data_IF_010099055088
#
_entry.id   IF_010099055088
#
_cell.length_a   1.000
_cell.length_b   1.000
_cell.length_c   1.000
_cell.angle_alpha   90.00
_cell.angle_beta   90.00
_cell.angle_gamma   90.00
#
_symmetry.space_group_name_H-M   'P 1'
#
loop_
_entity.id
_entity.type
_entity.pdbx_description
1 polymer ?
#
# COMPACT_ATOMS: atom_id res chain seq x y z
N UNK A 1 29.06 16.68 25.97
CA UNK A 1 27.99 16.73 24.99
C UNK A 1 27.65 16.25 24.36
N UNK A 2 26.94 14.91 24.51
CA UNK A 2 26.74 13.58 23.32
C UNK A 2 25.58 13.98 22.22
N UNK A 3 27.09 14.51 21.05
CA UNK A 3 25.98 14.93 20.24
C UNK A 3 24.79 13.10 19.57
N UNK A 4 23.53 13.37 20.11
CA UNK A 4 22.64 11.90 19.67
C UNK A 4 22.67 12.14 18.13
N UNK A 5 22.98 11.29 17.11
CA UNK A 5 23.41 10.92 15.91
C UNK A 5 22.04 10.70 15.74
N UNK A 6 20.85 11.42 15.69
CA UNK A 6 19.38 11.25 15.34
C UNK A 6 19.33 10.41 14.12
N UNK A 7 19.04 9.21 13.80
CA UNK A 7 19.15 8.64 12.89
C UNK A 7 17.98 8.43 12.13
N UNK A 8 17.30 9.60 11.68
CA UNK A 8 16.45 9.84 11.13
C UNK A 8 16.23 8.98 9.35
N UNK A 9 15.39 8.89 9.28
CA UNK A 9 14.58 7.93 8.12
C UNK A 9 15.58 7.29 7.16
N UNK A 10 15.53 5.80 7.27
CA UNK A 10 15.72 5.06 5.85
C UNK A 10 14.05 4.97 5.51
N UNK A 11 14.32 5.64 4.51
CA UNK A 11 13.18 5.43 3.10
C UNK A 11 14.51 4.43 2.63
N UNK A 12 13.06 3.46 3.14
CA UNK A 12 12.93 2.12 2.04
C UNK A 12 11.81 2.79 1.07
N UNK A 13 12.21 3.35 0.06
CA UNK A 13 12.11 3.43 -1.20
C UNK A 13 11.88 2.32 -1.47
N UNK A 14 10.86 1.29 -1.46
CA UNK A 14 10.09 -0.16 -2.01
C UNK A 14 9.90 0.84 -2.87
N UNK A 15 10.31 1.32 -4.31
CA UNK A 15 9.78 1.45 -5.60
C UNK A 15 9.15 0.02 -5.74
N UNK A 16 8.21 -1.00 -5.18
CA UNK A 16 7.90 -1.99 -5.41
C UNK A 16 6.50 -1.39 -6.71
N UNK A 17 7.03 -0.94 -8.01
CA UNK A 17 6.13 -0.83 -9.01
C UNK A 17 5.82 -1.89 -9.05
N UNK A 18 4.41 -2.50 -8.93
CA UNK A 18 3.91 -3.97 -8.28
C UNK A 18 2.40 -3.65 -8.76
N UNK A 19 2.29 -3.45 -9.99
CA UNK A 19 0.53 -3.94 -10.44
C UNK A 19 -0.22 -4.78 -9.64
N UNK A 20 -1.29 -4.69 -8.69
CA UNK A 20 -1.59 -5.79 -8.26
C UNK A 20 -3.14 -5.60 -9.10
N UNK A 21 -3.37 -6.52 -10.27
CA UNK A 21 -4.57 -7.50 -10.60
C UNK A 21 -3.96 -8.47 -11.23
N UNK A 22 -3.97 -9.95 -10.64
CA UNK A 22 -4.39 -11.52 -11.41
C UNK A 22 -4.29 -11.54 -12.69
N UNK A 23 -3.87 -10.85 -13.83
CA UNK A 23 -3.69 -11.02 -14.99
C UNK A 23 -3.26 -9.34 -15.86
N UNK A 24 -2.66 -8.82 -15.83
CA UNK A 24 -2.21 -7.88 -16.19
C UNK A 24 -1.51 -7.25 -15.36
N UNK A 25 -0.30 -6.93 -14.70
CA UNK A 25 1.15 -7.68 -15.52
C UNK A 25 1.81 -8.49 -15.13
N UNK A 26 2.36 -9.33 -16.17
CA UNK A 26 3.12 -10.91 -15.87
C UNK A 26 3.91 -10.74 -14.72
N UNK A 27 3.53 -11.46 -13.70
CA UNK A 27 3.44 -12.80 -12.87
C UNK A 27 4.75 -12.61 -11.89
N UNK A 28 4.47 -11.41 -10.68
CA UNK A 28 4.66 -11.63 -9.48
C UNK A 28 4.06 -12.15 -8.48
N UNK A 29 4.24 -13.38 -8.45
CA UNK A 29 3.09 -13.66 -7.48
C UNK A 29 3.59 -13.13 -6.34
N UNK A 30 2.46 -12.74 -5.14
CA UNK A 30 2.98 -12.27 -3.73
C UNK A 30 3.93 -12.91 -3.19
N UNK A 31 4.07 -14.31 -2.59
CA UNK A 31 5.62 -14.66 -2.45
C UNK A 31 6.66 -14.35 -3.09
N UNK A 32 6.92 -13.97 -4.90
CA UNK A 32 7.79 -13.59 -4.68
C UNK A 32 8.31 -11.57 -4.33
N UNK A 33 7.35 -11.12 -3.81
CA UNK A 33 7.22 -9.44 -3.75
C UNK A 33 7.21 -9.57 -2.24
N UNK A 34 7.10 -10.57 -1.45
CA UNK A 34 7.57 -10.49 -0.26
C UNK A 34 8.86 -10.96 0.15
N UNK A 35 9.44 -12.23 -0.94
CA UNK A 35 10.71 -12.41 -1.06
C UNK A 35 11.72 -11.40 -1.30
N UNK A 36 11.10 -9.96 -2.49
CA UNK A 36 12.47 -9.09 -2.62
C UNK A 36 11.97 -8.21 -1.41
N UNK A 37 10.97 -7.55 -0.78
CA UNK A 37 10.68 -6.74 0.10
C UNK A 37 11.90 -8.00 1.34
N UNK A 38 11.81 -8.89 1.45
CA UNK A 38 12.69 -9.50 2.59
C UNK A 38 14.12 -9.68 2.49
N UNK A 39 14.52 -9.76 1.31
CA UNK A 39 15.88 -9.04 0.88
C UNK A 39 16.15 -8.31 1.18
N UNK A 40 15.38 -6.71 0.61
CA UNK A 40 15.97 -5.31 0.08
C UNK A 40 15.94 -5.09 2.12
N UNK A 41 14.69 -5.39 3.03
CA UNK A 41 14.96 -5.09 4.33
C UNK A 41 16.42 -5.72 4.86
N UNK A 42 16.82 -6.95 4.57
CA UNK A 42 17.97 -7.50 5.11
C UNK A 42 19.03 -6.43 4.78
N UNK A 43 19.10 -5.84 3.48
CA UNK A 43 19.88 -5.02 3.04
C UNK A 43 20.22 -3.18 3.71
N UNK A 44 19.36 -3.07 3.99
CA UNK A 44 18.85 -1.81 4.18
C UNK A 44 19.19 -1.82 5.75
N UNK A 45 18.54 -2.32 6.30
CA UNK A 45 18.62 -2.51 7.87
C UNK A 45 19.44 -3.51 8.01
N UNK A 46 20.33 -3.56 8.28
CA UNK A 46 21.60 -4.80 8.59
C UNK A 46 21.23 -5.49 10.12
N UNK A 47 20.85 -4.32 10.73
CA UNK A 47 20.88 -4.95 12.47
C UNK A 47 19.53 -5.84 12.40
N UNK A 48 19.59 -7.00 12.89
CA UNK A 48 18.65 -7.89 13.03
C UNK A 48 17.61 -6.83 14.64
N UNK A 49 18.29 -6.45 15.50
CA UNK A 49 18.01 -5.46 16.73
C UNK A 49 17.26 -4.55 16.32
N UNK A 50 17.04 -4.04 15.33
CA UNK A 50 16.85 -2.68 15.06
C UNK A 50 15.42 -2.39 15.94
N UNK A 51 15.49 -1.08 16.12
CA UNK A 51 14.55 -0.96 17.21
C UNK A 51 14.14 0.75 16.98
N UNK A 52 14.45 1.42 15.85
CA UNK A 52 13.71 2.41 14.94
C UNK A 52 12.66 2.72 14.88
N UNK A 53 12.20 3.52 14.02
CA UNK A 53 11.53 3.67 13.28
C UNK A 53 11.55 3.14 11.83
N UNK A 54 11.06 2.59 11.31
CA UNK A 54 10.86 1.98 9.77
C UNK A 54 9.71 2.71 9.08
N UNK A 55 9.46 3.32 7.70
CA UNK A 55 8.78 3.80 6.79
C UNK A 55 8.75 2.88 5.46
N UNK A 56 7.70 2.39 5.31
CA UNK A 56 7.34 1.56 3.79
C UNK A 56 6.85 2.53 3.10
N UNK A 57 7.53 2.93 1.78
CA UNK A 57 6.97 4.32 0.87
C UNK A 57 6.14 3.46 -0.34
N UNK A 58 5.29 3.33 0.18
CA UNK A 58 4.02 2.68 -1.22
C UNK A 58 2.61 3.65 -1.80
N UNK A 59 3.20 4.43 -2.55
CA UNK A 59 2.76 5.45 -2.92
C UNK A 59 2.00 5.20 -4.58
N UNK A 60 2.74 4.12 -5.69
CA UNK A 60 1.57 3.68 -6.70
C UNK A 60 0.04 3.64 -6.58
N UNK A 61 -0.03 2.74 -5.94
CA UNK A 61 -1.81 2.86 -5.60
C UNK A 61 -2.28 2.66 -4.34
N UNK A 62 -3.60 2.68 -3.88
CA UNK A 62 -4.14 2.95 -2.92
C UNK A 62 -5.07 1.49 -1.92
N UNK A 63 -5.14 0.78 -1.04
CA UNK A 63 -5.27 -0.17 -0.51
C UNK A 63 -7.00 -0.89 -0.80
N UNK A 64 -7.83 0.46 -0.95
CA UNK A 64 -8.93 1.13 -1.04
C UNK A 64 -9.18 1.32 -2.91
N UNK A 65 -9.98 0.28 -3.33
CA UNK A 65 -10.08 0.30 -4.92
C UNK A 65 -10.81 2.09 -5.25
N UNK A 66 -11.95 2.05 -4.35
CA UNK A 66 -12.55 3.86 -4.27
C UNK A 66 -11.60 5.05 -4.33
N UNK A 67 -10.09 4.64 -3.66
CA UNK A 67 -9.38 5.79 -2.63
C UNK A 67 -8.35 5.95 -4.66
N UNK A 68 -8.07 4.84 -5.70
CA UNK A 68 -7.87 4.89 -6.62
C UNK A 68 -8.23 5.83 -7.43
N UNK A 69 -8.04 7.23 -7.24
CA UNK A 69 -8.82 7.92 -7.94
C UNK A 69 -7.54 9.01 -8.97
N UNK A 70 -7.98 10.28 -9.54
CA UNK A 70 -6.95 10.60 -10.83
C UNK A 70 -6.15 9.99 -11.73
N UNK A 71 -4.71 10.15 -11.38
CA UNK A 71 -3.58 9.62 -12.04
C UNK A 71 -3.78 7.46 -11.52
N UNK A 72 -4.16 7.64 -10.33
CA UNK A 72 -4.07 5.70 -9.98
C UNK A 72 -5.79 5.44 -10.58
N UNK A 73 -6.43 5.71 -11.32
CA UNK A 73 -7.44 5.29 -11.96
C UNK A 73 -7.19 4.12 -12.38
N UNK A 74 -6.38 4.39 -13.28
CA UNK A 74 -5.73 3.04 -14.24
C UNK A 74 -5.78 1.78 -13.65
N UNK A 75 -5.48 1.87 -12.41
CA UNK A 75 -5.75 0.36 -11.46
C UNK A 75 -7.34 -0.06 -11.47
N UNK A 76 -8.21 0.83 -11.18
CA UNK A 76 -9.53 0.13 -11.20
C UNK A 76 -9.75 -0.34 -12.72
N UNK A 77 -9.39 0.31 -13.68
CA UNK A 77 -9.68 0.33 -15.01
C UNK A 77 -8.85 -1.33 -15.55
N UNK A 78 -7.88 -0.91 -15.40
CA UNK A 78 -6.87 -2.60 -15.20
C UNK A 78 -7.82 -3.66 -14.82
N UNK A 79 -8.57 -3.36 -13.48
CA UNK A 79 -9.05 -4.71 -12.75
C UNK A 79 -10.67 -4.43 -13.89
N UNK A 80 -11.06 -4.20 -13.97
CA UNK A 80 -12.22 -4.40 -14.65
C UNK A 80 -12.20 -5.07 -16.03
N UNK A 81 -10.99 -4.42 -16.48
CA UNK A 81 -10.73 -4.90 -17.80
C UNK A 81 -9.91 -6.24 -17.69
N UNK A 82 -9.65 -6.65 -16.71
CA UNK A 82 -9.21 -8.20 -16.39
C UNK A 82 -10.51 -8.81 -15.95
N UNK A 83 -11.13 -8.93 -15.29
CA UNK A 83 -12.76 -9.12 -15.06
C UNK A 83 -13.27 -9.94 -16.03
N UNK A 84 -13.13 -8.33 -17.14
CA UNK A 84 -14.25 -8.93 -18.33
C UNK A 84 -12.85 -9.67 -19.67
N UNK A 85 -12.05 -9.79 -19.47
CA UNK A 85 -11.28 -10.74 -19.93
C UNK A 85 -11.55 -12.00 -19.76
N UNK A 86 -11.19 -12.68 -17.96
CA UNK A 86 -11.92 -13.87 -17.75
C UNK A 86 -13.44 -13.79 -17.93
N UNK A 87 -13.99 -13.62 -17.63
CA UNK A 87 -15.79 -13.52 -17.58
C UNK A 87 -16.39 -12.19 -18.44
N UNK A 88 -16.30 -12.52 -19.88
CA UNK A 88 -16.88 -11.69 -20.83
C UNK A 88 -18.20 -11.48 -21.00
N UNK A 89 -19.59 -12.13 -20.13
CA UNK A 89 -20.14 -12.31 -20.21
C UNK A 89 -21.28 -11.30 -19.31
N UNK A 90 -19.87 -11.06 -18.22
CA UNK A 90 -20.61 -10.00 -16.93
C UNK A 90 -21.26 -8.92 -17.80
N UNK A 91 -22.11 -8.02 -17.44
CA UNK A 91 -22.44 -6.51 -17.32
C UNK A 91 -21.07 -5.75 -17.13
N UNK A 92 -20.92 -4.47 -17.11
CA UNK A 92 -20.02 -3.58 -16.89
C UNK A 92 -20.13 -3.29 -15.38
N UNK A 93 -21.12 -3.16 -14.75
CA UNK A 93 -21.92 -3.05 -13.92
C UNK A 93 -21.23 -4.25 -12.31
N UNK A 94 -21.89 -5.39 -13.10
CA UNK A 94 -20.98 -6.62 -12.45
C UNK A 94 -19.63 -7.01 -12.68
N UNK A 95 -19.15 -6.40 -13.79
CA UNK A 95 -17.44 -6.44 -14.29
C UNK A 95 -16.97 -5.79 -12.88
N UNK A 96 -17.36 -4.44 -12.32
CA UNK A 96 -16.52 -3.54 -11.67
C UNK A 96 -17.11 -4.26 -10.33
N UNK A 97 -18.20 -4.17 -9.91
CA UNK A 97 -18.54 -4.91 -8.45
C UNK A 97 -17.31 -5.80 -7.88
N UNK A 98 -16.91 -7.13 -8.74
CA UNK A 98 -16.07 -8.08 -9.07
C UNK A 98 -14.66 -7.79 -9.36
N UNK A 99 -14.68 -6.77 -9.98
CA UNK A 99 -13.11 -5.89 -9.69
C UNK A 99 -12.72 -5.59 -8.38
N UNK A 100 -13.96 -4.46 -7.79
CA UNK A 100 -13.58 -3.97 -6.49
C UNK A 100 -12.69 -5.00 -5.54
N UNK A 101 -14.00 -6.15 -5.21
CA UNK A 101 -14.12 -7.01 -4.42
C UNK A 101 -12.42 -8.02 -4.52
N UNK A 102 -11.96 -8.27 -5.68
CA UNK A 102 -10.31 -9.08 -6.12
C UNK A 102 -9.56 -7.86 -5.47
N UNK A 103 -9.84 -7.00 -6.13
CA UNK A 103 -9.02 -5.75 -5.64
C UNK A 103 -8.83 -5.37 -4.13
N UNK A 104 -9.66 -5.27 -3.68
CA UNK A 104 -9.52 -5.08 -2.47
C UNK A 104 -9.03 -6.07 -1.26
N UNK A 105 -9.53 -7.24 -1.90
CA UNK A 105 -8.69 -8.67 -0.82
C UNK A 105 -7.43 -8.80 -1.27
N UNK A 106 -6.87 -8.40 -2.61
CA UNK A 106 -5.30 -8.92 -3.03
C UNK A 106 -5.05 -7.45 -2.42
N UNK A 107 -5.36 -6.08 -2.56
CA UNK A 107 -4.54 -5.23 -1.53
C UNK A 107 -4.05 -5.56 -0.43
N UNK A 108 -5.45 -6.13 0.28
CA UNK A 108 -5.21 -6.05 1.81
C UNK A 108 -4.24 -6.96 1.79
N UNK A 109 -4.01 -8.47 1.47
CA UNK A 109 -2.96 -9.39 1.57
C UNK A 109 -1.61 -8.47 1.44
N UNK A 110 -1.76 -7.84 0.19
CA UNK A 110 -0.62 -7.22 -0.19
C UNK A 110 0.92 -6.75 1.14
N UNK A 111 -0.50 -5.66 1.38
CA UNK A 111 -0.42 -4.28 2.63
C UNK A 111 0.34 -5.57 3.64
N UNK A 112 -0.76 -6.50 4.20
CA UNK A 112 -0.63 -6.76 5.73
C UNK A 112 0.83 -8.19 5.58
N UNK A 113 0.95 -8.90 5.09
CA UNK A 113 1.83 -9.59 4.45
C UNK A 113 2.99 -9.01 4.45
N UNK A 114 3.19 -7.80 3.48
CA UNK A 114 4.30 -6.59 3.84
C UNK A 114 4.89 -6.60 5.02
N UNK A 115 4.47 -6.06 5.93
CA UNK A 115 4.36 -6.11 7.30
C UNK A 115 4.33 -6.90 8.05
N UNK A 116 3.95 -7.64 7.66
CA UNK A 116 3.93 -8.85 8.43
C UNK A 116 5.67 -9.23 8.39
N UNK A 117 6.40 -9.80 6.85
CA UNK A 117 7.47 -9.86 7.02
C UNK A 117 8.54 -8.74 7.58
N UNK A 118 8.05 -8.09 7.33
CA UNK A 118 8.91 -6.87 7.80
C UNK A 118 8.59 -6.64 10.14
N UNK A 119 8.33 -7.06 10.20
CA UNK A 119 7.85 -7.03 11.97
C UNK A 119 8.89 -8.69 11.99
N UNK A 120 8.49 -9.25 11.06
CA UNK A 120 9.43 -11.18 11.16
C UNK A 120 10.55 -10.88 11.15
N UNK A 121 11.28 -9.89 10.62
CA UNK A 121 12.90 -9.82 10.25
C UNK A 121 13.25 -8.66 11.13
N UNK A 122 12.40 -7.38 11.51
CA UNK A 122 13.03 -6.60 12.35
C UNK A 122 12.37 -6.32 13.75
N UNK A 123 11.83 -7.54 15.04
CA UNK A 123 10.58 -7.34 15.60
C UNK A 123 10.01 -6.39 16.67
N UNK A 124 11.46 -5.38 16.74
CA UNK A 124 11.43 -4.54 17.88
C UNK A 124 11.25 -3.28 17.18
N UNK A 125 11.13 -3.16 15.28
CA UNK A 125 10.86 -2.00 14.65
C UNK A 125 9.48 -1.05 14.79
N UNK A 126 9.29 -0.04 14.87
CA UNK A 126 8.28 0.61 14.61
C UNK A 126 7.96 0.74 13.23
N UNK A 127 7.14 -0.28 12.65
CA UNK A 127 6.87 -0.51 11.36
C UNK A 127 5.46 0.60 10.89
N UNK A 128 4.99 1.28 9.89
CA UNK A 128 4.07 1.79 9.29
C UNK A 128 4.77 2.18 8.10
N UNK A 129 3.09 2.25 7.39
CA UNK A 129 3.06 3.30 5.73
C UNK A 129 3.40 4.61 5.62
N UNK A 130 4.02 5.01 4.77
CA UNK A 130 3.66 6.50 4.32
C UNK A 130 2.30 6.91 3.86
N UNK A 131 1.87 8.26 4.30
CA UNK A 131 0.15 8.07 4.36
C UNK A 131 -0.83 7.95 4.79
N UNK A 132 -0.48 6.66 5.66
CA UNK A 132 -1.48 6.10 6.48
C UNK A 132 -1.84 6.40 8.04
N UNK A 133 -3.03 7.15 8.29
CA UNK A 133 -4.26 7.11 7.44
C UNK A 133 -4.50 8.26 6.51
N UNK A 134 -4.97 8.09 5.63
CA UNK A 134 -5.56 9.29 4.66
C UNK A 134 -6.61 9.73 5.40
N UNK A 135 -6.29 11.41 5.22
CA UNK A 135 -7.29 12.35 5.52
C UNK A 135 -8.31 12.90 3.98
N UNK A 136 -7.76 14.71 3.93
CA UNK A 136 -7.85 15.28 2.44
C UNK A 136 -6.38 15.97 2.46
N UNK A 137 -6.38 16.46 1.11
CA UNK A 137 -5.46 16.99 0.59
C UNK A 137 -4.69 18.54 1.63
N UNK A 138 -6.25 18.97 1.38
CA UNK A 138 -6.50 20.19 2.20
C UNK A 138 -6.42 20.37 3.46
N UNK A 139 -6.33 19.71 4.93
CA UNK A 139 -6.37 19.27 6.10
C UNK A 139 -5.81 20.07 6.78
N UNK A 140 -6.07 21.24 7.24
CA UNK A 140 -5.54 22.06 8.12
C UNK A 140 -4.71 23.48 6.80
N UNK A 141 -5.78 23.59 6.06
CA UNK A 141 -5.11 24.60 4.85
C UNK A 141 -5.92 25.89 5.15
N UNK A 142 -6.99 25.44 6.39
CA UNK A 142 -7.54 26.55 6.54
C UNK A 142 -8.02 26.87 8.34
N UNK A 143 -7.69 27.86 8.67
CA UNK A 143 -8.01 27.74 9.87
C UNK A 143 -8.57 27.84 10.29
N UNK A 144 -8.64 26.65 11.67
CA UNK A 144 -9.83 26.26 12.32
C UNK A 144 -10.28 24.72 11.80
N UNK A 145 -9.73 24.19 10.52
CA UNK A 145 -10.34 23.14 9.83
C UNK A 145 -9.13 22.02 10.29
N UNK A 146 -9.04 20.91 11.09
CA UNK A 146 -8.45 20.23 11.10
C UNK A 146 -8.73 19.03 11.37
N UNK A 147 -10.37 18.90 10.57
CA UNK A 147 -10.96 17.66 10.59
C UNK A 147 -10.80 16.48 9.23
N UNK A 148 -10.59 15.09 8.90
CA UNK A 148 -10.50 14.25 7.86
C UNK A 148 -12.17 14.66 7.06
N UNK A 149 -12.01 14.80 6.14
CA UNK A 149 -13.79 14.30 5.60
C UNK A 149 -14.60 13.16 5.87
N UNK A 150 -15.20 13.12 5.99
CA UNK A 150 -16.58 12.15 6.06
C UNK A 150 -15.93 10.50 5.15
N UNK A 151 -15.15 11.38 4.38
CA UNK A 151 -15.15 9.88 3.43
C UNK A 151 -14.11 9.61 3.90
N UNK A 152 -13.00 10.70 4.06
CA UNK A 152 -11.72 10.08 4.48
C UNK A 152 -11.97 9.07 5.90
N UNK A 153 -12.41 9.52 6.70
CA UNK A 153 -12.91 8.61 7.77
C UNK A 153 -13.66 7.20 7.10
N UNK A 154 -14.49 7.22 6.80
CA UNK A 154 -15.06 5.84 6.28
C UNK A 154 -14.16 5.38 5.58
N UNK A 155 -12.94 5.46 4.87
CA UNK A 155 -11.72 4.86 4.17
C UNK A 155 -11.13 3.92 5.15
N UNK A 156 -10.80 5.00 6.34
CA UNK A 156 -10.27 4.54 7.22
C UNK A 156 -10.63 3.36 8.68
N UNK A 157 -12.03 3.25 8.24
CA UNK A 157 -12.80 2.42 8.61
C UNK A 157 -13.27 0.96 8.59
N UNK A 158 -12.70 1.10 7.52
CA UNK A 158 -12.60 -0.49 6.45
C UNK A 158 -11.59 -1.16 6.33
#
# INVERSE_FOLDING_TARGET
YNTMTTHYLLLLVLIVDLTIVEGFYKNISLQAHLDAVAQLIKVDIPDPNFDGIAVIDLEAWRPLYHMNWDEKKVYKEQSVQLVLQNQPYLSTEEAEALAEQQFNRAARDFFVQTLRVARELRPRGLWGYYEYPFCNYDAGDQPGDHSCTPTAQQYNDQ
#
